data_IF_678331552409
#
_entry.id   IF_678331552409
#
_cell.length_a   1.000
_cell.length_b   1.000
_cell.length_c   1.000
_cell.angle_alpha   90.00
_cell.angle_beta   90.00
_cell.angle_gamma   90.00
#
_symmetry.space_group_name_H-M   'P 1'
#
loop_
_entity.id
_entity.type
_entity.pdbx_description
1 polymer ?
#
# COMPACT_ATOMS: atom_id res chain seq x y z
N UNK A 1 -8.96 4.69 -30.21
CA UNK A 1 -7.93 5.43 -29.00
C UNK A 1 -8.28 5.94 -28.14
N UNK A 2 -8.69 5.86 -26.98
CA UNK A 2 -9.40 7.03 -26.14
C UNK A 2 -7.75 7.54 -25.12
N UNK A 3 -7.82 9.02 -26.10
CA UNK A 3 -6.53 9.04 -25.72
C UNK A 3 -6.88 9.70 -24.03
N UNK A 4 -6.30 9.05 -23.06
CA UNK A 4 -6.66 9.87 -22.10
C UNK A 4 -5.41 10.82 -21.62
N UNK A 5 -5.93 12.29 -21.38
CA UNK A 5 -5.12 13.06 -21.42
C UNK A 5 -4.28 13.59 -20.01
N UNK A 6 -4.99 13.31 -19.26
CA UNK A 6 -4.31 13.33 -17.79
C UNK A 6 -4.54 12.18 -16.60
N UNK A 7 -4.24 11.99 -15.63
CA UNK A 7 -4.83 11.14 -14.45
C UNK A 7 -6.57 11.34 -14.33
N UNK A 8 -7.13 12.28 -14.34
CA UNK A 8 -8.35 12.42 -14.18
C UNK A 8 -9.40 11.70 -14.97
N UNK A 9 -8.70 12.04 -16.00
CA UNK A 9 -9.20 11.08 -17.23
C UNK A 9 -9.05 9.40 -17.39
N UNK A 10 -7.64 9.14 -16.64
CA UNK A 10 -6.95 7.43 -16.60
C UNK A 10 -8.16 7.11 -15.36
N UNK A 11 -9.02 7.82 -14.80
CA UNK A 11 -9.88 7.60 -13.66
C UNK A 11 -10.91 7.45 -14.09
N UNK A 12 -11.64 8.45 -14.94
CA UNK A 12 -12.76 8.07 -15.17
C UNK A 12 -12.59 6.89 -16.26
N UNK A 13 -12.02 6.50 -17.18
CA UNK A 13 -11.77 5.86 -17.51
C UNK A 13 -11.60 4.07 -17.03
N UNK A 14 -11.22 4.60 -16.05
CA UNK A 14 -11.30 2.75 -15.14
C UNK A 14 -12.25 3.06 -14.35
N UNK A 15 -13.14 4.12 -14.16
CA UNK A 15 -14.40 4.05 -14.00
C UNK A 15 -15.53 3.45 -14.92
N UNK A 16 -15.47 4.22 -16.07
CA UNK A 16 -16.18 3.58 -16.87
C UNK A 16 -16.18 2.29 -17.83
N UNK A 17 -14.95 1.56 -17.55
CA UNK A 17 -14.59 0.45 -17.97
C UNK A 17 -14.95 -0.87 -17.17
N UNK A 18 -15.87 -0.74 -16.72
CA UNK A 18 -16.45 -1.53 -15.65
C UNK A 18 -16.42 -3.19 -15.14
N UNK A 19 -16.85 -3.12 -16.67
CA UNK A 19 -17.22 -4.70 -17.19
C UNK A 19 -16.19 -5.51 -17.39
N UNK A 20 -14.88 -5.28 -17.66
CA UNK A 20 -13.56 -6.10 -18.04
C UNK A 20 -12.66 -5.98 -17.27
N UNK A 21 -12.65 -4.98 -16.14
CA UNK A 21 -12.21 -4.49 -14.77
C UNK A 21 -12.48 -5.58 -13.66
N UNK A 22 -13.00 -6.83 -14.22
CA UNK A 22 -13.78 -7.00 -12.30
C UNK A 22 -12.39 -7.40 -11.76
N UNK A 23 -11.11 -7.04 -11.79
CA UNK A 23 -10.13 -7.55 -10.89
C UNK A 23 -10.27 -6.12 -9.89
N UNK A 24 -10.42 -5.23 -10.57
CA UNK A 24 -10.09 -4.11 -9.51
C UNK A 24 -11.24 -4.28 -8.12
N UNK A 25 -12.38 -4.34 -8.87
CA UNK A 25 -13.83 -4.56 -7.56
C UNK A 25 -13.92 -5.06 -6.70
N UNK A 26 -13.12 -6.38 -6.72
CA UNK A 26 -13.10 -7.71 -5.86
C UNK A 26 -12.65 -7.33 -4.74
N UNK A 27 -11.23 -6.31 -4.93
CA UNK A 27 -10.24 -5.74 -3.71
C UNK A 27 -10.68 -4.73 -2.70
N UNK A 28 -11.62 -3.80 -3.39
CA UNK A 28 -11.86 -2.76 -2.81
C UNK A 28 -12.93 -3.49 -1.73
N UNK A 29 -13.32 -4.65 -1.44
CA UNK A 29 -13.78 -5.17 -0.03
C UNK A 29 -13.08 -5.94 0.81
N UNK A 30 -11.79 -5.69 0.50
CA UNK A 30 -10.61 -6.81 1.28
C UNK A 30 -10.31 -5.89 2.81
N UNK A 31 -10.48 -6.88 3.70
CA UNK A 31 -9.69 -6.30 4.96
C UNK A 31 -8.20 -5.74 4.99
N UNK A 32 -7.43 -5.38 5.83
CA UNK A 32 -6.20 -5.38 6.08
C UNK A 32 -5.21 -6.78 6.02
N UNK A 33 -6.88 -7.53 6.66
CA UNK A 33 -6.20 -9.00 7.62
C UNK A 33 -6.02 -9.89 5.77
N UNK A 34 -6.55 -9.65 5.01
CA UNK A 34 -6.80 -10.19 3.91
C UNK A 34 -5.86 -9.95 3.10
N UNK A 35 -5.68 -8.35 2.73
CA UNK A 35 -4.50 -8.21 1.80
C UNK A 35 -3.09 -8.36 2.67
N UNK A 36 -2.48 -8.45 3.71
CA UNK A 36 -1.33 -8.79 4.56
C UNK A 36 -1.25 -10.57 4.00
N UNK A 37 -2.54 -11.00 4.35
CA UNK A 37 -2.16 -12.94 4.15
C UNK A 37 -2.22 -13.36 2.18
N UNK A 38 -2.58 -12.27 1.42
CA UNK A 38 -2.24 -12.40 0.20
C UNK A 38 -1.09 -12.06 0.24
N UNK A 39 -0.53 -11.44 -0.05
CA UNK A 39 0.95 -11.05 0.02
C UNK A 39 1.83 -11.88 0.68
N UNK A 40 1.47 -12.59 2.30
CA UNK A 40 2.50 -13.34 2.89
C UNK A 40 2.10 -15.09 2.47
N UNK A 41 0.76 -15.37 1.63
CA UNK A 41 0.48 -16.56 1.15
C UNK A 41 1.87 -16.69 -0.45
N UNK A 42 2.81 -15.31 -0.98
CA UNK A 42 3.10 -14.95 -2.16
C UNK A 42 4.78 -15.13 -1.32
N UNK A 43 5.30 -15.50 0.12
CA UNK A 43 6.23 -15.17 0.32
C UNK A 43 7.14 -13.82 1.14
N UNK A 44 5.90 -12.55 0.71
CA UNK A 44 6.35 -11.72 1.71
C UNK A 44 6.31 -11.52 2.95
N UNK A 45 7.25 -11.08 3.52
CA UNK A 45 7.26 -10.89 5.30
C UNK A 45 6.52 -9.76 5.18
N UNK A 46 5.43 -10.18 6.51
CA UNK A 46 4.77 -8.76 6.73
C UNK A 46 4.58 -8.36 8.19
N UNK A 47 4.23 -7.33 8.39
CA UNK A 47 3.82 -7.08 9.79
C UNK A 47 2.76 -7.94 10.39
N UNK A 48 3.25 -8.16 12.24
CA UNK A 48 1.66 -9.40 12.21
C UNK A 48 0.57 -8.60 13.35
N UNK A 49 -0.40 -9.11 12.42
CA UNK A 49 -1.54 -8.49 12.98
C UNK A 49 -2.20 -9.79 14.32
N UNK A 50 -2.39 -8.83 15.84
CA UNK A 50 -3.31 -9.88 16.63
C UNK A 50 -3.86 -9.01 17.49
N UNK A 51 -5.04 -10.10 17.99
CA UNK A 51 -5.82 -9.24 18.98
C UNK A 51 -5.21 -8.04 19.87
N UNK A 52 -5.26 -7.53 20.56
CA UNK A 52 -4.81 -6.19 21.41
C UNK A 52 -4.52 -7.32 22.89
N UNK A 53 -5.84 -7.78 23.06
CA UNK A 53 -5.72 -8.51 24.16
C UNK A 53 -4.37 -9.59 24.22
N UNK A 54 -3.64 -9.98 22.88
CA UNK A 54 -2.83 -11.19 22.72
C UNK A 54 -1.69 -10.58 22.75
N UNK A 55 -1.31 -9.21 22.41
CA UNK A 55 -0.13 -8.25 22.13
C UNK A 55 0.93 -8.77 23.91
N UNK A 56 1.91 -8.68 23.76
CA UNK A 56 2.69 -8.51 24.97
C UNK A 56 3.97 -7.81 25.06
N UNK A 57 5.05 -7.67 25.43
CA UNK A 57 6.43 -7.61 25.47
C UNK A 57 6.35 -5.84 24.49
N UNK A 58 5.50 -5.29 24.05
CA UNK A 58 5.44 -3.94 23.41
C UNK A 58 4.93 -2.43 24.33
N UNK A 59 5.40 -1.64 24.27
CA UNK A 59 5.08 -0.15 24.98
C UNK A 59 3.51 0.26 24.11
N UNK A 60 4.11 0.19 22.98
CA UNK A 60 3.02 0.92 22.05
C UNK A 60 2.02 0.18 20.61
N UNK A 61 1.28 0.09 20.90
CA UNK A 61 0.56 -0.31 19.39
C UNK A 61 -0.28 -0.01 18.33
N UNK A 62 -0.21 -0.02 17.71
CA UNK A 62 -1.01 0.70 16.31
C UNK A 62 -2.37 -0.49 16.33
N UNK A 63 -3.30 0.27 16.83
CA UNK A 63 -4.76 -0.53 16.99
C UNK A 63 -5.48 -0.09 15.62
N UNK A 64 -6.44 -1.12 15.03
CA UNK A 64 -7.19 -0.99 13.96
C UNK A 64 -8.81 -0.98 14.46
N UNK A 65 -8.96 0.38 14.78
CA UNK A 65 -10.18 0.51 15.17
C UNK A 65 -11.12 0.19 13.91
N UNK A 66 -10.93 -0.17 12.44
CA UNK A 66 -11.58 -0.46 11.44
C UNK A 66 -10.97 -0.81 10.37
N UNK A 67 -10.96 -2.40 10.16
CA UNK A 67 -9.59 -2.66 9.62
C UNK A 67 -10.15 -2.53 7.92
N UNK A 68 -11.07 -1.84 7.51
CA UNK A 68 -11.85 -1.78 6.41
C UNK A 68 -11.71 -0.65 5.73
N UNK A 69 -10.72 0.21 6.23
CA UNK A 69 -9.91 1.52 6.41
C UNK A 69 -9.26 1.78 6.10
N UNK A 70 -8.57 2.28 4.99
CA UNK A 70 -7.57 2.77 4.06
C UNK A 70 -7.05 4.19 3.96
N UNK A 71 -5.79 4.46 3.30
CA UNK A 71 -5.47 5.31 3.77
C UNK A 71 -4.94 6.03 5.10
N UNK A 72 -5.04 5.20 5.92
CA UNK A 72 -4.05 5.69 7.21
C UNK A 72 -5.49 5.96 8.34
N UNK A 73 -6.59 5.81 7.42
CA UNK A 73 -8.10 5.57 8.58
C UNK A 73 -8.03 4.75 9.49
N UNK A 74 -8.61 5.04 10.25
CA UNK A 74 -9.34 3.74 11.24
C UNK A 74 -7.93 3.12 11.47
N UNK A 75 -6.79 3.92 12.23
CA UNK A 75 -5.48 3.52 12.89
C UNK A 75 -5.53 4.54 14.05
N UNK A 76 -5.29 3.95 15.52
CA UNK A 76 -5.00 5.31 16.25
C UNK A 76 -3.61 4.44 17.17
N UNK A 77 -2.38 5.22 17.34
CA UNK A 77 -1.10 4.45 17.81
C UNK A 77 -1.96 5.11 19.07
N UNK A 78 -1.15 4.33 20.13
CA UNK A 78 -1.53 4.00 21.68
C UNK A 78 -0.41 3.59 22.79
N UNK A 79 -0.38 3.36 23.47
CA UNK A 79 0.05 2.31 24.99
C UNK A 79 -0.20 1.45 24.63
N UNK A 80 0.29 0.30 24.62
CA UNK A 80 -0.38 -1.34 25.08
C UNK A 80 -1.69 -1.42 26.11
N UNK A 81 -1.23 -0.78 27.12
CA UNK A 81 -2.05 -0.99 28.59
C UNK A 81 -3.50 -0.34 28.46
N UNK A 82 -3.40 0.75 27.60
CA UNK A 82 -4.39 1.85 27.28
C UNK A 82 -5.42 1.31 26.10
N UNK A 83 -4.96 0.36 25.20
CA UNK A 83 -5.23 -0.25 23.95
C UNK A 83 -5.89 -1.75 24.72
N UNK A 84 -5.11 -2.33 25.66
CA UNK A 84 -6.05 -3.70 26.42
C UNK A 84 -7.28 -2.90 27.27
N UNK A 85 -7.30 -1.84 27.56
CA UNK A 85 -8.72 -1.19 28.10
C UNK A 85 -9.45 -0.88 27.30
N UNK A 86 -9.24 -0.09 25.86
CA UNK A 86 -10.09 0.38 25.39
C UNK A 86 -10.63 -0.39 24.09
N UNK A 87 -9.98 -1.56 23.80
CA UNK A 87 -10.10 -1.95 22.45
C UNK A 87 -9.43 -3.64 22.13
N UNK A 88 -9.86 -4.51 23.44
CA UNK A 88 -9.30 -5.55 23.85
C UNK A 88 -9.32 -6.62 22.70
N UNK A 89 -10.88 -6.60 21.94
CA UNK A 89 -11.26 -7.42 20.64
C UNK A 89 -10.36 -7.13 19.62
N UNK A 90 -9.58 -5.69 19.42
CA UNK A 90 -10.14 -5.02 18.03
C UNK A 90 -8.25 -5.62 17.77
N UNK A 91 -8.21 -6.00 16.32
CA UNK A 91 -6.39 -6.39 15.82
C UNK A 91 -5.32 -4.97 16.04
N UNK A 92 -4.58 -5.22 16.18
CA UNK A 92 -3.36 -4.34 16.39
C UNK A 92 -1.62 -4.95 15.67
N UNK A 93 -0.80 -3.80 15.66
CA UNK A 93 0.17 -4.30 15.04
C UNK A 93 1.47 -3.78 16.16
N UNK A 94 2.45 -4.03 16.51
CA UNK A 94 3.72 -3.82 17.51
C UNK A 94 3.88 -2.21 16.49
N UNK A 95 4.23 -1.23 17.14
CA UNK A 95 4.44 0.16 16.75
C UNK A 95 6.25 0.13 16.47
N UNK A 96 6.66 0.68 15.24
CA UNK A 96 8.10 0.65 15.16
C UNK A 96 8.27 2.15 15.38
N UNK A 97 9.57 2.42 16.12
CA UNK A 97 9.34 3.95 16.81
C UNK A 97 10.55 4.61 15.78
N UNK A 98 11.44 3.52 14.92
CA UNK A 98 12.73 3.74 14.63
C UNK A 98 12.58 3.49 12.66
N UNK A 99 11.24 4.43 12.07
CA UNK A 99 11.02 3.93 10.95
C UNK A 99 10.83 5.79 10.41
N UNK A 100 12.14 6.13 10.09
CA UNK A 100 12.48 7.30 9.34
C UNK A 100 11.67 7.20 7.78
N UNK A 101 11.74 5.99 7.06
CA UNK A 101 11.05 6.18 6.21
C UNK A 101 10.10 5.34 5.68
N UNK A 102 8.76 5.32 5.29
CA UNK A 102 8.14 4.63 4.27
C UNK A 102 8.70 3.58 3.27
N UNK A 103 8.65 2.53 2.68
CA UNK A 103 9.70 2.24 1.38
C UNK A 103 7.54 1.45 0.25
N UNK A 104 7.61 2.04 -0.53
CA UNK A 104 7.04 1.53 -1.47
C UNK A 104 7.79 1.03 -2.21
N UNK A 105 7.10 -0.38 -3.14
CA UNK A 105 7.32 -0.87 -4.02
C UNK A 105 6.21 -1.00 -4.88
N UNK A 106 5.94 -0.04 -6.57
CA UNK A 106 4.95 0.22 -7.07
C UNK A 106 4.99 -0.68 -7.89
N UNK A 107 4.07 -1.48 -8.83
CA UNK A 107 4.40 -2.03 -10.19
C UNK A 107 2.98 -1.39 -10.92
N UNK A 108 3.41 -1.15 -11.86
CA UNK A 108 2.18 -0.70 -13.26
C UNK A 108 2.94 -1.11 -14.50
N UNK A 109 1.75 -2.11 -14.38
CA UNK A 109 2.02 -2.91 -16.21
C UNK A 109 3.33 -3.91 -16.10
N UNK A 110 4.33 -3.68 -16.51
CA UNK A 110 5.64 -4.33 -16.48
C UNK A 110 6.86 -3.31 -16.27
N UNK A 111 6.31 -2.33 -15.90
CA UNK A 111 7.36 -1.27 -14.76
C UNK A 111 7.79 -1.53 -13.50
N UNK A 112 8.18 -1.31 -12.85
CA UNK A 112 8.48 -1.16 -11.41
C UNK A 112 9.00 -0.22 -10.62
N UNK A 113 8.50 0.52 -9.58
CA UNK A 113 8.75 1.60 -8.85
C UNK A 113 9.33 1.18 -7.63
N UNK A 114 10.29 1.64 -7.03
CA UNK A 114 10.69 2.04 -5.60
C UNK A 114 11.01 3.29 -4.96
N UNK A 115 9.83 3.61 -4.41
CA UNK A 115 9.71 5.14 -3.15
C UNK A 115 10.43 4.14 -1.84
N UNK A 116 11.14 6.16 -1.59
CA UNK A 116 11.66 6.25 -0.55
C UNK A 116 10.36 7.27 0.30
N UNK A 117 9.57 7.23 1.29
CA UNK A 117 8.74 8.50 1.67
C UNK A 117 9.36 8.62 3.12
N UNK A 118 9.64 9.92 3.10
CA UNK A 118 10.01 10.27 5.14
C UNK A 118 8.88 10.56 5.88
N UNK A 119 8.78 9.85 6.54
CA UNK A 119 8.00 9.81 7.50
C UNK A 119 8.03 10.92 8.31
N UNK A 120 7.51 11.82 8.56
CA UNK A 120 7.06 13.31 9.49
C UNK A 120 6.05 13.35 10.89
N UNK A 121 5.60 12.61 11.15
CA UNK A 121 4.80 12.26 12.38
C UNK A 121 4.81 10.72 12.51
N UNK A 122 4.62 9.90 13.37
CA UNK A 122 4.06 8.26 13.62
C UNK A 122 2.94 7.98 12.89
N UNK A 123 2.64 6.97 11.57
CA UNK A 123 1.61 7.01 11.11
C UNK A 123 1.70 7.72 9.66
N UNK A 124 2.25 8.83 9.76
CA UNK A 124 2.75 9.81 8.53
C UNK A 124 3.33 10.24 7.94
N UNK A 125 3.42 9.84 6.27
CA UNK A 125 4.43 9.89 5.46
C UNK A 125 4.48 11.50 5.11
N UNK A 126 5.45 11.90 4.26
CA UNK A 126 5.63 13.13 3.96
C UNK A 126 5.06 13.82 3.03
N UNK A 127 4.39 14.64 2.65
CA UNK A 127 4.04 15.47 0.89
C UNK A 127 4.85 15.84 0.29
N UNK A 128 5.73 16.39 0.77
CA UNK A 128 7.11 17.07 0.29
C UNK A 128 7.61 16.32 -0.51
N UNK A 129 7.69 17.02 -1.96
CA UNK A 129 8.46 16.15 -2.96
C UNK A 129 9.85 16.03 -2.78
N UNK A 130 10.25 17.18 -1.70
CA UNK A 130 11.49 16.77 -1.53
C UNK A 130 12.30 15.90 -0.71
N UNK A 131 11.20 14.76 0.06
CA UNK A 131 10.79 13.81 0.86
C UNK A 131 10.26 12.49 0.52
N UNK A 132 10.72 13.14 -0.71
CA UNK A 132 9.85 11.40 -1.81
C UNK A 132 11.16 11.10 -3.05
N UNK A 133 11.69 9.91 -2.98
CA UNK A 133 12.43 9.05 -3.64
C UNK A 133 12.06 8.48 -4.51
N UNK A 134 12.05 8.73 -5.67
CA UNK A 134 11.33 7.50 -6.71
C UNK A 134 12.64 7.17 -7.68
N UNK A 135 12.61 6.00 -7.85
CA UNK A 135 13.72 4.99 -8.79
C UNK A 135 12.86 3.97 -9.79
N UNK A 136 13.03 4.02 -10.36
CA UNK A 136 12.14 3.22 -11.40
C UNK A 136 13.53 2.38 -11.57
N UNK A 137 12.95 0.33 -11.57
CA UNK A 137 13.76 -0.73 -11.34
C UNK A 137 13.72 -1.69 -12.36
N UNK A 138 14.45 -2.48 -12.76
CA UNK A 138 14.00 -3.58 -13.61
C UNK A 138 14.57 -4.89 -13.14
N UNK A 139 13.44 -6.29 -13.73
CA UNK A 139 13.59 -7.29 -13.22
C UNK A 139 13.16 -7.55 -11.96
N UNK A 140 12.43 -6.32 -11.20
CA UNK A 140 11.46 -7.00 -10.14
C UNK A 140 10.48 -6.91 -9.85
N UNK A 141 9.70 -8.23 -9.93
CA UNK A 141 7.87 -8.43 -9.84
C UNK A 141 8.14 -9.18 -8.87
N UNK A 142 6.97 -9.31 -8.14
CA UNK A 142 6.45 -10.47 -6.94
C UNK A 142 5.65 -11.15 -8.16
N UNK A 143 6.22 -12.23 -8.07
CA UNK A 143 5.45 -13.35 -8.68
C UNK A 143 4.12 -14.17 -8.63
N UNK A 144 3.24 -14.57 -8.90
CA UNK A 144 1.49 -15.02 -8.65
C UNK A 144 0.60 -13.64 -8.02
N UNK A 145 1.60 -12.29 -8.28
CA UNK A 145 0.11 -10.78 -8.25
C UNK A 145 -0.03 -10.53 -9.88
N UNK A 146 -1.09 -10.76 -9.78
CA UNK A 146 -1.93 -10.88 -11.62
C UNK A 146 -2.71 -9.47 -11.61
N UNK A 147 -2.07 -8.73 -11.11
CA UNK A 147 -2.66 -7.06 -11.14
C UNK A 147 -1.87 -6.66 -12.02
N UNK A 148 -2.60 -5.21 -13.18
CA UNK A 148 -2.14 -3.96 -13.54
C UNK A 148 -1.41 -3.25 -12.83
N UNK A 149 -2.25 -3.06 -11.72
CA UNK A 149 -1.29 -1.43 -10.91
C UNK A 149 -1.78 -2.60 -9.55
N UNK A 150 -0.61 -2.27 -8.83
CA UNK A 150 -0.94 -2.92 -7.19
C UNK A 150 0.44 -1.87 -6.69
N UNK A 151 0.14 -1.70 -5.27
CA UNK A 151 1.62 -1.25 -4.18
C UNK A 151 1.59 -2.12 -3.06
N UNK A 152 3.05 -2.08 -2.71
CA UNK A 152 3.22 -2.77 -1.42
C UNK A 152 4.04 -1.60 -0.52
N UNK A 153 3.65 -1.39 0.38
CA UNK A 153 4.15 -0.55 1.51
C UNK A 153 4.95 -1.70 2.53
N UNK A 154 6.32 -1.03 2.59
CA UNK A 154 7.32 -1.56 3.84
C UNK A 154 7.86 -0.83 4.60
N UNK A 155 7.82 -1.40 6.32
CA UNK A 155 8.92 0.00 7.10
C UNK A 155 9.92 -1.20 6.62
N UNK A 156 11.39 -0.44 7.03
CA UNK A 156 12.65 -0.97 7.37
C UNK A 156 12.61 -1.46 8.88
N UNK A 157 12.66 -2.57 9.56
CA UNK A 157 13.07 -2.98 11.04
C UNK A 157 14.42 -3.81 11.29
N UNK A 158 15.03 -4.04 12.33
CA UNK A 158 16.12 -4.56 12.30
C UNK A 158 16.11 -6.16 11.40
N UNK A 159 15.16 -6.79 11.43
CA UNK A 159 14.87 -7.75 10.95
C UNK A 159 14.71 -7.89 9.46
N UNK A 160 14.89 -6.76 9.12
CA UNK A 160 14.57 -6.16 7.44
C UNK A 160 13.54 -5.52 7.15
N UNK A 161 13.25 -5.69 6.00
CA UNK A 161 11.65 -4.97 5.30
C UNK A 161 10.87 -5.82 5.24
N UNK A 162 9.36 -5.06 6.16
CA UNK A 162 8.04 -6.02 6.46
C UNK A 162 7.48 -4.98 5.58
N UNK A 163 6.29 -6.01 4.87
CA UNK A 163 5.49 -4.92 4.41
C UNK A 163 4.15 -4.88 5.32
N UNK A 164 3.67 -3.59 5.41
CA UNK A 164 2.45 -3.05 6.54
C UNK A 164 1.08 -2.64 5.75
N UNK A 165 1.09 -2.36 4.21
CA UNK A 165 0.25 -2.45 3.17
C UNK A 165 -0.12 -3.07 1.78
N UNK A 166 -0.58 -3.40 1.25
CA UNK A 166 -1.24 -3.52 0.22
C UNK A 166 -1.97 -3.10 -0.41
N UNK A 167 -2.06 -2.05 -1.42
CA UNK A 167 -2.63 -1.23 -2.44
C UNK A 167 -2.63 -2.04 -3.95
N UNK A 168 -4.22 -2.58 -4.20
CA UNK A 168 -4.57 -2.71 -5.58
C UNK A 168 -5.21 -1.88 -6.86
N UNK A 169 -5.22 -0.24 -5.70
CA UNK A 169 -5.62 1.03 -6.69
C UNK A 169 -4.68 1.90 -6.21
N UNK A 170 -3.96 2.39 -6.64
CA UNK A 170 -2.78 3.37 -6.33
C UNK A 170 -3.60 4.25 -6.64
N UNK A 171 -2.92 5.61 -6.05
CA UNK A 171 -3.38 6.89 -6.39
C UNK A 171 -1.98 6.94 -7.36
N UNK A 172 -1.41 7.53 -8.74
CA UNK A 172 -1.05 7.54 -9.69
C UNK A 172 -0.90 9.17 -9.62
N UNK A 173 -2.14 9.86 -8.84
CA UNK A 173 -1.96 12.06 -9.41
C UNK A 173 -1.37 12.36 -8.12
N UNK A 174 -0.31 11.46 -7.67
CA UNK A 174 0.56 12.33 -6.65
C UNK A 174 1.62 13.01 -6.88
N UNK A 175 2.19 14.28 -7.14
CA UNK A 175 3.03 15.15 -8.13
C UNK A 175 4.28 14.79 -7.95
N UNK A 176 4.83 13.57 -7.33
CA UNK A 176 6.15 13.00 -7.33
C UNK A 176 5.98 12.31 -8.59
N UNK A 177 4.59 11.16 -8.67
CA UNK A 177 4.85 10.29 -9.54
C UNK A 177 4.89 10.94 -10.89
N UNK A 178 3.96 11.93 -11.44
CA UNK A 178 4.10 12.59 -12.66
C UNK A 178 5.29 13.20 -13.20
N UNK A 179 6.48 13.20 -12.78
CA UNK A 179 7.41 13.03 -13.03
C UNK A 179 8.20 11.82 -13.63
N UNK A 180 7.62 10.47 -13.43
CA UNK A 180 8.04 9.54 -13.85
C UNK A 180 7.62 8.91 -14.65
N UNK A 181 6.41 8.85 -14.70
CA UNK A 181 5.12 7.98 -15.24
C UNK A 181 3.91 9.12 -15.93
N UNK A 182 3.86 9.15 -17.51
CA UNK A 182 2.32 10.35 -17.99
C UNK A 182 1.34 9.24 -17.68
N UNK A 183 0.12 9.43 -17.45
CA UNK A 183 -0.86 8.93 -17.54
C UNK A 183 -1.53 7.97 -18.98
N UNK A 184 -0.65 8.71 -20.08
CA UNK A 184 -0.92 7.74 -21.01
C UNK A 184 0.16 6.40 -21.15
N UNK A 185 1.33 6.48 -20.44
CA UNK A 185 2.00 5.29 -20.27
C UNK A 185 1.94 4.22 -19.50
N UNK A 186 0.90 4.93 -18.25
CA UNK A 186 0.01 3.84 -17.18
C UNK A 186 -0.69 3.42 -18.24
N UNK A 187 -1.84 3.55 -19.12
CA UNK A 187 -2.40 3.14 -19.46
C UNK A 187 -1.91 2.46 -20.52
N UNK A 188 -0.95 2.07 -21.53
CA UNK A 188 -0.35 1.52 -22.64
C UNK A 188 0.54 0.56 -22.16
N UNK A 189 0.71 0.50 -20.53
CA UNK A 189 1.73 -0.57 -19.73
C UNK A 189 0.25 -1.52 -19.21
N UNK A 190 -0.85 -1.11 -18.56
CA UNK A 190 -1.87 -1.68 -18.87
C UNK A 190 -2.53 -2.56 -19.66
N UNK A 191 -3.05 -2.26 -20.66
CA UNK A 191 -3.16 -2.76 -22.17
C UNK A 191 -2.08 -3.86 -22.26
N UNK A 192 -0.96 -3.56 -22.90
CA UNK A 192 -0.04 -4.76 -22.34
C UNK A 192 -0.34 -5.87 -21.85
N UNK A 193 -0.71 -6.03 -20.91
CA UNK A 193 -0.81 -6.67 -19.47
C UNK A 193 -2.48 -7.56 -19.97
N UNK A 194 -3.50 -6.88 -20.85
CA UNK A 194 -5.04 -7.77 -20.93
C UNK A 194 -5.16 -8.14 -22.35
N UNK A 195 -4.21 -7.75 -23.30
CA UNK A 195 -3.78 -8.08 -24.55
C UNK A 195 -3.27 -9.86 -24.54
N UNK A 196 -2.64 -9.93 -23.51
CA UNK A 196 -1.84 -11.21 -23.34
C UNK A 196 -2.53 -12.26 -22.39
#
# INVERSE_FOLDING_TARGET
MNLVSNFKDYYDFLSQSQSDIKYIRNINSSTKVDELNTIRNLGVKTIELKPVSHMLNVDKVVVYTDITKHCGCGKVLMDLDAAKLMYPSKLCSKFMSEVDYTYKLLQIGRRTFRCAIKNVLPLKVSKDEGDILVQEISGIKIEGIDLPIYSIDYIKTTEGMLACDFNTVERLDSLYMNKHITAHEVVEEIEKILVT
#
